data_IF_091576806827
#
_entry.id   IF_091576806827
#
_cell.length_a   1.000
_cell.length_b   1.000
_cell.length_c   1.000
_cell.angle_alpha   90.00
_cell.angle_beta   90.00
_cell.angle_gamma   90.00
#
_symmetry.space_group_name_H-M   'P 1'
#
loop_
_entity.id
_entity.type
_entity.pdbx_description
1 polymer ?
#
# COMPACT_ATOMS: atom_id res chain seq x y z
N UNK A 1 54.90 15.62 47.67
CA UNK A 1 53.91 14.61 47.31
C UNK A 1 52.42 15.77 47.10
N UNK A 2 52.33 15.88 45.34
CA UNK A 2 51.23 16.87 45.08
C UNK A 2 50.09 16.20 45.33
N UNK A 3 48.98 16.68 46.23
CA UNK A 3 47.47 16.33 45.79
C UNK A 3 46.90 17.10 45.08
N UNK A 4 46.91 16.30 43.70
CA UNK A 4 46.02 16.75 42.99
C UNK A 4 44.14 16.88 43.16
N UNK A 5 43.59 17.74 43.93
CA UNK A 5 42.61 17.71 43.78
C UNK A 5 41.79 17.98 42.57
N UNK A 6 41.54 16.45 42.17
CA UNK A 6 40.50 15.97 41.00
C UNK A 6 39.10 16.90 41.98
N UNK A 7 38.43 17.95 42.00
CA UNK A 7 37.24 18.43 41.63
C UNK A 7 36.66 18.31 40.33
N UNK A 8 35.60 17.66 40.24
CA UNK A 8 34.65 17.29 38.87
C UNK A 8 34.71 18.40 38.60
N UNK A 9 34.74 19.34 37.35
CA UNK A 9 34.47 20.55 36.62
C UNK A 9 33.28 20.49 36.47
N UNK A 10 32.32 21.53 37.43
CA UNK A 10 30.80 21.49 37.36
C UNK A 10 30.58 22.02 35.93
N UNK A 11 30.98 22.42 35.27
CA UNK A 11 30.68 22.65 33.82
C UNK A 11 30.42 21.38 32.77
N UNK A 12 31.41 20.07 33.07
CA UNK A 12 31.48 19.25 32.67
C UNK A 12 30.38 18.14 32.75
N UNK A 13 30.45 17.92 34.52
CA UNK A 13 29.15 17.75 34.79
C UNK A 13 27.47 18.05 34.47
N UNK A 14 27.45 19.59 34.47
CA UNK A 14 26.16 20.19 33.73
C UNK A 14 25.98 19.46 32.43
N UNK A 15 27.18 19.37 31.18
CA UNK A 15 27.59 19.05 30.10
C UNK A 15 26.58 17.50 29.69
N UNK A 16 27.46 16.56 30.87
CA UNK A 16 26.53 15.40 31.25
C UNK A 16 25.51 15.39 31.19
N UNK A 17 24.89 15.68 32.43
CA UNK A 17 23.58 15.77 32.62
C UNK A 17 22.72 16.20 31.34
N UNK A 18 22.63 17.29 30.60
CA UNK A 18 22.08 18.10 29.01
C UNK A 18 22.27 16.38 28.59
N UNK A 19 23.10 16.33 27.90
CA UNK A 19 23.31 14.84 26.96
C UNK A 19 22.57 13.70 27.63
N UNK A 20 22.39 13.49 29.03
CA UNK A 20 21.63 12.19 29.55
C UNK A 20 20.05 12.70 29.10
N UNK A 21 19.55 14.11 30.00
CA UNK A 21 18.54 14.42 28.96
C UNK A 21 18.09 14.26 28.27
N UNK A 22 19.02 14.79 27.28
CA UNK A 22 18.39 14.76 25.84
C UNK A 22 18.53 13.58 24.86
N UNK A 23 19.10 12.73 25.58
CA UNK A 23 18.93 11.26 25.58
C UNK A 23 17.77 10.59 25.28
N UNK A 24 17.38 10.69 26.67
CA UNK A 24 16.14 10.28 27.55
C UNK A 24 15.29 10.72 26.62
N UNK A 25 14.75 11.95 26.26
CA UNK A 25 13.84 12.53 25.76
C UNK A 25 14.01 11.93 24.26
N UNK A 26 14.47 11.89 23.70
CA UNK A 26 14.89 11.34 22.44
C UNK A 26 14.38 9.98 22.64
N UNK A 27 14.57 9.20 22.98
CA UNK A 27 14.48 7.53 23.48
C UNK A 27 12.61 7.59 23.69
N UNK A 28 11.78 8.36 24.51
CA UNK A 28 10.84 8.66 24.91
C UNK A 28 9.99 8.81 23.37
N UNK A 29 10.80 9.97 22.72
CA UNK A 29 9.87 10.62 21.52
C UNK A 29 9.85 8.87 20.64
N UNK A 30 10.94 8.13 20.31
CA UNK A 30 11.03 7.14 19.44
C UNK A 30 10.05 6.22 20.35
N UNK A 31 10.02 6.00 21.52
CA UNK A 31 9.34 4.82 22.03
C UNK A 31 7.70 5.10 22.16
N UNK A 32 6.97 6.54 21.83
CA UNK A 32 5.85 6.81 21.35
C UNK A 32 5.34 7.03 20.14
N UNK A 33 6.68 7.27 19.51
CA UNK A 33 6.43 7.12 17.78
C UNK A 33 5.90 5.27 17.03
N UNK A 34 7.05 4.77 18.27
CA UNK A 34 7.18 3.06 17.75
C UNK A 34 5.85 2.72 18.16
N UNK A 35 5.38 3.03 19.05
CA UNK A 35 3.75 2.35 19.78
C UNK A 35 2.59 3.24 19.05
N UNK A 36 2.68 4.12 18.47
CA UNK A 36 1.55 4.60 17.70
C UNK A 36 1.54 4.16 16.00
N UNK A 37 2.97 4.02 16.25
CA UNK A 37 2.75 2.89 14.35
C UNK A 37 2.45 1.55 14.75
N UNK A 38 2.50 0.85 15.55
CA UNK A 38 2.00 -0.25 15.91
C UNK A 38 0.74 -0.35 16.09
N UNK A 39 -0.07 0.43 16.48
CA UNK A 39 -1.17 0.98 16.77
C UNK A 39 -2.02 0.83 15.59
N UNK A 40 -1.31 1.57 14.61
CA UNK A 40 -2.11 1.77 13.08
C UNK A 40 -1.88 0.58 12.52
N UNK A 41 -0.58 -0.20 12.52
CA UNK A 41 -0.81 -1.67 12.06
C UNK A 41 -1.49 -2.54 12.45
N UNK A 42 -1.78 -2.45 13.73
CA UNK A 42 -3.12 -3.60 14.46
C UNK A 42 -4.43 -3.05 13.85
N UNK A 43 -5.05 -1.67 13.55
CA UNK A 43 -6.12 -1.08 12.84
C UNK A 43 -6.39 -1.77 11.63
N UNK A 44 -4.89 -1.57 10.59
CA UNK A 44 -4.89 -2.11 9.41
C UNK A 44 -5.13 -3.14 8.97
N UNK A 45 -4.42 -4.21 10.41
CA UNK A 45 -5.15 -5.52 9.50
C UNK A 45 -6.21 -5.96 10.63
N UNK A 46 -6.89 -5.09 11.55
CA UNK A 46 -8.31 -5.53 11.77
C UNK A 46 -9.29 -4.99 10.61
N UNK A 47 -8.90 -4.08 10.04
CA UNK A 47 -9.49 -3.23 8.50
C UNK A 47 -9.64 -4.32 7.34
N UNK A 48 -8.45 -5.11 7.34
CA UNK A 48 -8.39 -6.24 5.76
C UNK A 48 -8.37 -7.67 6.57
N UNK A 49 -8.77 -7.83 7.87
CA UNK A 49 -9.63 -8.86 8.21
C UNK A 49 -11.34 -8.94 7.76
N UNK A 50 -11.26 -7.77 8.55
CA UNK A 50 -13.27 -7.43 8.48
C UNK A 50 -13.66 -7.66 6.75
N UNK A 51 -12.77 -6.30 6.15
CA UNK A 51 -12.59 -6.81 4.40
C UNK A 51 -12.21 -8.27 4.11
N UNK A 52 -11.43 -8.67 4.62
CA UNK A 52 -11.63 -10.78 4.02
C UNK A 52 -12.67 -11.23 4.05
N UNK A 53 -13.13 -10.96 5.39
CA UNK A 53 -14.32 -11.49 5.75
C UNK A 53 -16.08 -10.98 4.93
N UNK A 54 -16.20 -9.77 4.64
CA UNK A 54 -16.92 -9.31 3.13
C UNK A 54 -16.99 -10.16 2.39
N UNK A 55 -15.68 -10.20 1.98
CA UNK A 55 -15.47 -11.26 0.69
C UNK A 55 -15.82 -12.16 0.29
N UNK A 56 -15.35 -13.09 1.53
CA UNK A 56 -15.55 -14.30 1.92
C UNK A 56 -16.71 -14.85 1.65
N UNK A 57 -18.08 -13.76 2.38
CA UNK A 57 -19.20 -13.97 2.38
C UNK A 57 -19.87 -13.47 1.16
N UNK A 58 -19.67 -12.62 -0.23
CA UNK A 58 -19.95 -12.69 -1.04
C UNK A 58 -20.04 -13.76 -2.28
N UNK A 59 -18.52 -14.58 -1.92
CA UNK A 59 -18.46 -15.35 -3.06
C UNK A 59 -19.41 -16.98 -2.74
N UNK A 60 -19.20 -17.29 -1.29
CA UNK A 60 -19.78 -18.50 -0.54
C UNK A 60 -21.74 -18.87 -1.25
N UNK A 61 -21.79 -17.81 -2.16
CA UNK A 61 -23.41 -17.87 -2.46
C UNK A 61 -23.67 -18.14 -3.80
N UNK A 62 -22.62 -18.72 -4.71
CA UNK A 62 -22.70 -19.19 -6.16
C UNK A 62 -22.67 -21.14 -6.06
N UNK A 63 -23.67 -21.13 -6.79
CA UNK A 63 -23.38 -23.08 -6.36
C UNK A 63 -23.22 -23.48 -7.45
N UNK A 64 -22.73 -24.67 -7.39
CA UNK A 64 -22.04 -25.50 -8.05
C UNK A 64 -22.99 -25.23 -9.78
N UNK A 65 -21.89 -24.78 -10.73
CA UNK A 65 -22.11 -25.12 -11.81
C UNK A 65 -21.44 -26.51 -12.50
N UNK A 66 -22.16 -27.28 -12.83
CA UNK A 66 -22.37 -28.81 -13.42
C UNK A 66 -21.13 -28.88 -14.43
N UNK A 67 -20.26 -29.39 -13.94
CA UNK A 67 -19.07 -30.33 -15.11
C UNK A 67 -20.01 -30.19 -16.60
N UNK A 68 -19.97 -30.32 -17.59
CA UNK A 68 -20.34 -30.78 -18.93
C UNK A 68 -18.91 -30.74 -19.48
N UNK A 69 -18.76 -32.48 -19.90
CA UNK A 69 -17.51 -32.38 -20.95
C UNK A 69 -17.55 -32.54 -22.06
N UNK A 70 -16.96 -31.66 -22.54
CA UNK A 70 -16.28 -31.05 -24.21
C UNK A 70 -15.52 -31.79 -24.98
N UNK A 71 -15.97 -32.62 -25.67
CA UNK A 71 -14.78 -33.79 -26.43
C UNK A 71 -14.87 -32.70 -28.12
N UNK A 72 -13.80 -32.82 -28.58
CA UNK A 72 -13.50 -32.59 -30.10
C UNK A 72 -12.97 -31.36 -30.14
N UNK A 73 -11.35 -31.90 -30.70
CA UNK A 73 -11.20 -30.92 -32.13
C UNK A 73 -9.89 -30.28 -32.13
N UNK A 74 -8.81 -31.41 -32.08
CA UNK A 74 -7.33 -30.53 -32.64
C UNK A 74 -7.92 -30.33 -34.30
N UNK A 75 -7.54 -28.75 -34.26
CA UNK A 75 -6.64 -28.50 -35.73
C UNK A 75 -5.57 -26.74 -35.37
N UNK A 76 -4.74 -27.64 -36.32
CA UNK A 76 -3.45 -27.02 -35.81
C UNK A 76 -3.41 -25.45 -36.40
N UNK A 77 -2.63 -24.52 -36.00
CA UNK A 77 -2.52 -23.65 -36.04
C UNK A 77 -1.39 -22.99 -37.44
N UNK A 78 -1.49 -22.60 -38.32
CA UNK A 78 -0.72 -21.52 -39.04
C UNK A 78 -0.91 -20.27 -39.10
N UNK A 79 0.40 -20.14 -38.30
CA UNK A 79 0.57 -18.18 -38.31
C UNK A 79 0.05 -17.27 -39.11
N UNK A 80 0.37 -15.70 -38.92
CA UNK A 80 0.02 -14.67 -39.76
C UNK A 80 -0.80 -14.52 -40.27
N UNK A 81 -1.88 -13.69 -40.36
CA UNK A 81 -1.87 -12.34 -40.92
C UNK A 81 -2.95 -11.08 -39.82
N UNK A 82 -2.48 -10.13 -40.26
CA UNK A 82 -3.14 -9.10 -40.01
C UNK A 82 -5.01 -8.38 -40.03
N UNK A 83 -5.59 -8.24 -39.18
CA UNK A 83 -6.26 -7.43 -39.11
C UNK A 83 -7.55 -7.01 -37.79
N UNK A 84 -7.46 -5.84 -36.98
CA UNK A 84 -7.71 -5.56 -35.91
C UNK A 84 -9.38 -5.64 -35.94
N UNK A 85 -9.80 -6.49 -35.44
CA UNK A 85 -11.91 -7.14 -35.31
C UNK A 85 -12.07 -5.44 -34.72
N UNK A 86 -12.64 -4.69 -35.22
CA UNK A 86 -13.84 -4.11 -34.77
C UNK A 86 -15.18 -4.13 -34.02
N UNK A 87 -15.78 -3.98 -32.96
CA UNK A 87 -16.58 -4.32 -32.01
C UNK A 87 -16.58 -5.67 -31.90
N UNK A 88 -16.05 -5.94 -30.52
CA UNK A 88 -16.33 -6.82 -29.58
C UNK A 88 -15.93 -6.38 -28.50
N UNK A 89 -16.42 -5.01 -27.88
CA UNK A 89 -16.23 -4.45 -26.16
C UNK A 89 -18.13 -3.43 -26.24
N UNK A 90 -19.19 -3.95 -26.47
CA UNK A 90 -20.58 -2.80 -26.11
C UNK A 90 -20.40 -2.98 -24.12
N UNK A 91 -19.13 -3.23 -23.77
CA UNK A 91 -18.30 -3.29 -22.26
C UNK A 91 -18.13 -2.17 -22.08
N UNK A 92 -17.97 -1.07 -20.98
CA UNK A 92 -17.00 -0.36 -20.43
C UNK A 92 -15.93 -0.75 -20.08
N UNK A 93 -14.63 -0.78 -20.73
CA UNK A 93 -13.44 -1.20 -20.53
C UNK A 93 -12.67 -0.29 -19.08
N UNK A 94 -13.10 -1.03 -18.08
CA UNK A 94 -13.06 -0.24 -16.64
C UNK A 94 -11.51 -0.40 -16.40
N UNK A 95 -10.62 0.42 -16.54
CA UNK A 95 -9.15 0.65 -15.68
C UNK A 95 -8.19 -0.20 -16.66
N UNK A 96 -8.24 -0.32 -17.82
CA UNK A 96 -7.18 -0.32 -18.66
C UNK A 96 -6.91 0.33 -20.25
N UNK A 97 -7.38 1.60 -19.94
CA UNK A 97 -7.17 2.58 -20.89
C UNK A 97 -5.55 3.10 -20.86
N UNK A 98 -4.94 3.12 -21.58
CA UNK A 98 -3.56 3.42 -22.32
C UNK A 98 -3.42 5.06 -22.65
N UNK A 99 -2.56 5.73 -21.79
CA UNK A 99 -2.86 7.37 -22.79
C UNK A 99 -2.93 7.28 -24.16
N UNK A 100 -2.29 6.57 -25.01
CA UNK A 100 -2.79 6.94 -26.42
C UNK A 100 -4.49 6.59 -26.70
N UNK A 101 -4.91 5.27 -25.96
CA UNK A 101 -6.40 5.36 -26.02
C UNK A 101 -7.88 6.22 -25.98
N UNK A 102 -7.11 7.54 -25.07
CA UNK A 102 -7.57 8.95 -24.96
C UNK A 102 -7.08 10.21 -25.73
N UNK A 103 -8.06 10.46 -26.68
CA UNK A 103 -7.93 11.64 -27.35
C UNK A 103 -7.22 12.87 -26.58
N UNK A 104 -6.22 13.69 -26.85
CA UNK A 104 -5.69 14.99 -26.03
C UNK A 104 -6.59 15.56 -25.17
N UNK A 105 -7.67 15.97 -25.97
CA UNK A 105 -8.25 16.66 -25.82
C UNK A 105 -9.68 16.40 -24.34
N UNK A 106 -9.59 15.08 -24.57
CA UNK A 106 -10.35 14.39 -23.51
C UNK A 106 -9.67 13.80 -21.95
N UNK A 107 -8.67 14.22 -21.77
CA UNK A 107 -7.99 14.13 -20.85
C UNK A 107 -8.26 14.70 -19.32
N UNK A 108 -9.22 15.98 -19.77
CA UNK A 108 -9.28 16.69 -18.52
C UNK A 108 -10.82 15.89 -17.43
N UNK A 109 -11.27 14.50 -17.56
CA UNK A 109 -12.37 14.07 -16.82
C UNK A 109 -11.90 13.51 -15.47
N UNK A 110 -10.17 13.44 -15.22
CA UNK A 110 -9.76 13.27 -14.08
C UNK A 110 -9.98 14.67 -12.90
N UNK A 111 -11.12 14.52 -11.94
CA UNK A 111 -10.83 16.30 -11.26
C UNK A 111 -10.01 16.66 -10.77
N UNK A 112 -9.46 17.72 -11.14
CA UNK A 112 -8.72 18.82 -10.10
C UNK A 112 -10.07 18.92 -8.82
N UNK A 113 -10.12 18.47 -7.80
CA UNK A 113 -11.05 18.78 -6.46
C UNK A 113 -9.55 19.35 -6.14
N UNK A 114 -9.87 20.75 -6.06
CA UNK A 114 -9.32 21.47 -4.77
C UNK A 114 -10.46 21.39 -3.22
N UNK A 115 -9.15 21.21 -2.50
CA UNK A 115 -9.48 20.77 -1.00
C UNK A 115 -10.72 22.27 -0.42
N UNK A 116 -11.80 21.97 -0.10
CA UNK A 116 -12.26 23.19 0.86
C UNK A 116 -11.78 23.06 2.46
#
# INVERSE_FOLDING_TARGET
MENISNSPNTEDYMLEKKFEIMLDMNNKKIANEISKLSSMISKLNDEIASIKKELGKGIAAKAPVAEEPLEYGAREIPSNSVRPKPNDDLKPRYGDYSPEDVPIGKIFYFGNKKPR
#
